data_IF_224519975803
#
_entry.id   IF_224519975803
#
_cell.length_a   1.000
_cell.length_b   1.000
_cell.length_c   1.000
_cell.angle_alpha   90.00
_cell.angle_beta   90.00
_cell.angle_gamma   90.00
#
_symmetry.space_group_name_H-M   'P 1'
#
loop_
_entity.id
_entity.type
_entity.pdbx_description
1 polymer ?
#
# COMPACT_ATOMS: atom_id res chain seq x y z
N UNK A 1 -1.47 -3.54 -18.87
CA UNK A 1 -1.25 -3.45 -17.98
C UNK A 1 -2.51 -3.96 -16.82
N UNK A 2 -1.25 -4.13 -15.65
CA UNK A 2 -1.33 -5.31 -14.46
C UNK A 2 -2.06 -4.51 -13.47
N UNK A 3 -3.06 -4.10 -12.87
CA UNK A 3 -3.64 -3.74 -11.32
C UNK A 3 -3.59 -4.90 -10.26
N UNK A 4 -2.70 -4.63 -8.96
CA UNK A 4 -2.73 -5.03 -8.10
C UNK A 4 -3.26 -4.82 -6.83
N UNK A 5 -4.40 -5.42 -5.96
CA UNK A 5 -4.83 -5.05 -4.77
C UNK A 5 -4.33 -5.54 -3.28
N UNK A 6 -3.25 -4.54 -2.83
CA UNK A 6 -2.74 -5.62 -1.65
C UNK A 6 -3.43 -5.72 -0.13
N UNK A 7 -4.37 -7.00 -0.48
CA UNK A 7 -5.48 -7.10 0.23
C UNK A 7 -4.97 -8.36 1.66
N UNK A 8 -4.16 -7.78 2.22
CA UNK A 8 -3.77 -9.03 3.71
C UNK A 8 -4.73 -9.15 4.74
N UNK A 9 -4.61 -10.59 4.45
CA UNK A 9 -5.02 -11.32 6.06
C UNK A 9 -4.80 -12.46 6.40
N UNK A 10 -4.75 -12.12 8.01
CA UNK A 10 -3.84 -12.51 9.16
C UNK A 10 -4.41 -14.23 8.88
N UNK A 11 -5.50 -14.49 8.81
CA UNK A 11 -5.82 -15.96 8.74
C UNK A 11 -5.32 -17.02 7.88
N UNK A 12 -5.12 -16.15 6.55
CA UNK A 12 -4.44 -17.36 5.29
C UNK A 12 -3.16 -17.38 5.16
N UNK A 13 -2.32 -16.88 5.93
CA UNK A 13 -0.76 -16.41 5.99
C UNK A 13 -0.05 -15.68 7.23
N UNK A 14 1.00 -16.20 7.28
CA UNK A 14 1.98 -15.59 8.23
C UNK A 14 1.99 -13.69 7.35
N UNK A 15 2.28 -12.86 8.47
CA UNK A 15 2.65 -11.40 7.66
C UNK A 15 4.08 -11.57 6.97
N UNK A 16 4.45 -12.34 7.21
CA UNK A 16 6.32 -12.79 6.60
C UNK A 16 5.87 -13.29 5.15
N UNK A 17 5.52 -14.56 5.06
CA UNK A 17 4.87 -15.10 3.93
C UNK A 17 3.98 -13.98 2.98
N UNK A 18 3.14 -13.80 3.74
CA UNK A 18 2.38 -12.32 3.21
C UNK A 18 3.44 -11.13 2.11
N UNK A 19 4.41 -10.66 2.86
CA UNK A 19 5.16 -9.72 2.47
C UNK A 19 5.94 -10.59 1.55
N UNK A 20 6.37 -11.69 1.69
CA UNK A 20 7.63 -12.63 0.78
C UNK A 20 6.94 -12.59 -0.55
N UNK A 21 5.57 -12.77 -0.30
CA UNK A 21 4.78 -12.98 -1.80
C UNK A 21 4.72 -12.10 -2.44
N UNK A 22 4.49 -11.03 -2.04
CA UNK A 22 4.17 -9.55 -2.18
C UNK A 22 5.05 -8.95 -3.05
N UNK A 23 6.23 -9.29 -2.51
CA UNK A 23 7.73 -8.47 -3.23
C UNK A 23 7.62 -9.69 -4.29
N UNK A 24 7.76 -10.94 -4.70
CA UNK A 24 7.91 -10.89 -5.86
C UNK A 24 6.85 -11.04 -7.00
N UNK A 25 5.68 -10.70 -6.81
CA UNK A 25 4.64 -10.15 -7.34
C UNK A 25 4.71 -8.64 -7.68
N UNK A 26 5.16 -7.82 -7.02
CA UNK A 26 5.23 -6.23 -7.41
C UNK A 26 6.17 -6.08 -9.02
N UNK A 27 7.24 -6.89 -8.96
CA UNK A 27 8.02 -6.90 -10.36
C UNK A 27 7.56 -6.47 -11.92
N UNK A 28 5.92 -7.25 -11.54
CA UNK A 28 5.09 -7.41 -12.39
C UNK A 28 3.78 -6.69 -12.81
N UNK A 29 3.52 -5.87 -11.98
CA UNK A 29 2.71 -5.04 -11.51
C UNK A 29 2.94 -3.28 -11.92
N UNK A 30 1.78 -3.14 -13.13
CA UNK A 30 1.78 -1.72 -13.13
C UNK A 30 0.77 -0.45 -12.38
N UNK A 31 0.38 -0.88 -11.72
CA UNK A 31 -0.51 0.05 -10.75
C UNK A 31 -0.79 -1.04 -9.31
N UNK A 32 -0.50 -0.03 -8.49
CA UNK A 32 -0.69 -0.83 -6.98
C UNK A 32 -1.72 -0.28 -5.82
N UNK A 33 -2.55 -0.50 -5.45
CA UNK A 33 -3.14 -0.12 -4.07
C UNK A 33 -1.98 -0.62 -2.94
N UNK A 34 -2.01 -0.12 -2.19
CA UNK A 34 -1.25 0.05 -1.47
C UNK A 34 -1.22 1.49 -0.21
N UNK A 35 -1.41 1.53 1.04
CA UNK A 35 -1.24 2.57 1.87
C UNK A 35 0.29 2.19 2.72
N UNK A 36 0.12 3.05 4.16
CA UNK A 36 1.51 2.76 5.12
C UNK A 36 1.24 1.80 5.61
N UNK A 37 0.23 0.67 5.61
CA UNK A 37 0.61 -0.28 6.89
C UNK A 37 1.01 -1.71 5.77
N UNK A 38 0.69 -1.54 4.32
CA UNK A 38 1.57 -2.30 3.39
C UNK A 38 2.64 -2.35 3.16
N UNK A 39 2.88 -0.59 2.98
CA UNK A 39 4.50 -0.68 3.04
C UNK A 39 5.43 -0.70 4.56
N UNK A 40 5.10 -0.48 5.54
CA UNK A 40 5.92 -0.80 6.70
C UNK A 40 5.93 -2.25 7.06
N UNK A 41 4.64 -3.22 7.15
CA UNK A 41 4.35 -4.47 7.31
C UNK A 41 4.29 -5.52 6.60
N UNK A 42 4.39 -5.20 5.07
CA UNK A 42 4.89 -6.25 3.97
C UNK A 42 5.59 -6.38 2.92
N UNK A 43 6.26 -4.95 2.86
CA UNK A 43 7.11 -4.34 2.32
C UNK A 43 8.38 -3.61 2.99
N UNK A 44 8.32 -3.89 4.26
CA UNK A 44 9.61 -3.13 5.02
C UNK A 44 10.51 -1.84 5.31
N UNK A 45 9.70 -0.97 5.00
CA UNK A 45 9.38 0.25 4.62
C UNK A 45 9.32 0.83 5.92
N UNK A 46 10.91 1.71 6.66
CA UNK A 46 10.79 2.10 7.88
C UNK A 46 9.50 3.33 8.18
N UNK A 47 9.18 3.58 9.52
CA UNK A 47 8.27 4.25 9.54
C UNK A 47 9.04 5.51 9.43
N UNK A 48 7.45 6.35 8.92
CA UNK A 48 7.50 7.28 8.53
C UNK A 48 7.94 8.67 10.15
N UNK A 49 9.19 9.47 10.09
CA UNK A 49 9.34 10.47 11.46
C UNK A 49 9.65 11.49 11.48
N UNK A 50 9.13 12.24 9.89
CA UNK A 50 9.20 13.84 9.64
C UNK A 50 8.08 14.45 9.51
N UNK A 51 8.28 15.64 9.41
CA UNK A 51 6.47 16.64 9.70
C UNK A 51 6.18 17.20 8.29
N UNK A 52 6.80 16.40 7.17
CA UNK A 52 5.71 16.40 6.04
C UNK A 52 4.67 15.11 5.40
N UNK A 53 4.06 15.24 4.64
CA UNK A 53 3.06 14.20 4.15
C UNK A 53 3.57 12.64 3.82
N UNK A 54 3.32 11.98 5.06
CA UNK A 54 3.91 10.60 5.19
C UNK A 54 3.46 9.67 4.12
N UNK A 55 2.23 10.02 3.47
CA UNK A 55 1.88 8.54 2.50
C UNK A 55 2.68 9.34 1.23
N UNK A 56 3.38 10.63 0.86
CA UNK A 56 4.29 10.30 -0.25
C UNK A 56 5.24 10.08 0.08
N UNK A 57 6.18 10.11 1.13
CA UNK A 57 7.18 9.00 1.77
C UNK A 57 6.95 7.78 1.15
N UNK A 58 5.86 7.01 1.79
CA UNK A 58 5.87 5.67 1.36
C UNK A 58 5.89 5.47 -0.01
N UNK A 59 5.04 6.33 -1.05
CA UNK A 59 4.82 5.80 -1.85
C UNK A 59 5.79 6.55 -3.11
N UNK A 60 6.76 7.45 -2.46
CA UNK A 60 8.38 7.43 -2.87
C UNK A 60 8.84 6.02 -3.18
N UNK A 61 9.18 5.68 -1.58
CA UNK A 61 9.73 4.35 -1.12
C UNK A 61 9.42 3.28 -2.17
N UNK A 62 7.93 2.97 -2.21
CA UNK A 62 7.51 2.04 -3.10
C UNK A 62 7.59 1.69 -4.39
N UNK A 63 8.05 3.59 -4.89
CA UNK A 63 8.24 3.42 -6.34
C UNK A 63 9.67 3.26 -6.70
N UNK A 64 10.61 3.39 -5.66
CA UNK A 64 12.16 3.41 -5.68
C UNK A 64 12.21 1.91 -5.72
N UNK A 65 11.80 1.07 -5.11
CA UNK A 65 12.08 -0.39 -5.15
C UNK A 65 11.48 -0.85 -5.79
N UNK A 66 9.90 -0.49 -6.36
CA UNK A 66 9.63 -0.93 -7.76
C UNK A 66 9.18 -0.29 -8.88
N UNK A 67 10.20 0.14 -9.57
CA UNK A 67 9.75 1.10 -10.49
C UNK A 67 9.26 1.14 -11.56
N UNK A 68 8.59 -0.41 -11.91
CA UNK A 68 7.18 -0.27 -12.73
C UNK A 68 5.91 -0.20 -12.13
N UNK A 69 5.80 0.24 -11.29
CA UNK A 69 4.61 1.12 -10.51
C UNK A 69 4.56 1.92 -10.90
N UNK A 70 3.96 2.45 -12.15
CA UNK A 70 3.45 3.85 -12.94
C UNK A 70 2.61 4.57 -11.94
N UNK A 71 2.01 3.76 -11.01
CA UNK A 71 0.74 4.53 -10.27
C UNK A 71 0.55 3.81 -8.86
N UNK A 72 0.69 4.64 -7.86
CA UNK A 72 0.04 3.95 -6.94
C UNK A 72 -1.26 4.54 -6.18
N UNK A 73 -2.08 3.89 -5.52
CA UNK A 73 -3.62 4.39 -5.05
C UNK A 73 -3.72 3.95 -3.40
N UNK A 74 -4.37 4.88 -3.30
CA UNK A 74 -5.42 4.07 -1.99
C UNK A 74 -6.85 4.51 -1.75
N UNK A 75 -7.31 3.97 -0.70
CA UNK A 75 -8.53 4.79 -0.16
C UNK A 75 -8.39 5.34 1.25
N UNK A 76 -9.02 6.87 1.24
CA UNK A 76 -8.81 7.01 2.93
C UNK A 76 -10.67 6.82 3.27
N UNK A 77 -11.04 5.92 4.20
CA UNK A 77 -12.12 5.88 4.65
C UNK A 77 -12.37 6.90 5.92
N UNK A 78 -13.18 7.69 6.18
CA UNK A 78 -13.71 8.49 7.42
C UNK A 78 -14.86 7.69 7.64
N UNK A 79 -15.10 7.19 9.47
CA UNK A 79 -16.48 6.31 9.54
C UNK A 79 -17.04 7.33 10.50
N UNK A 80 -18.04 7.61 10.43
CA UNK A 80 -19.05 8.42 11.01
C UNK A 80 -19.87 7.70 11.91
N UNK A 81 -21.21 6.93 10.83
CA UNK A 81 -21.70 5.56 11.65
C UNK A 81 -21.54 4.15 11.00
N UNK A 82 -22.34 3.49 11.39
CA UNK A 82 -22.49 2.20 11.28
C UNK A 82 -22.74 2.06 9.40
N UNK A 83 -23.69 3.44 9.04
CA UNK A 83 -24.55 3.33 7.89
C UNK A 83 -24.29 4.54 6.89
N UNK A 84 -22.88 5.35 7.57
CA UNK A 84 -22.66 6.83 6.96
C UNK A 84 -20.97 6.52 7.26
N UNK A 85 -20.02 6.53 5.75
CA UNK A 85 -18.91 6.76 5.78
C UNK A 85 -18.77 8.04 4.59
N UNK A 86 -17.46 8.59 4.58
CA UNK A 86 -17.10 9.44 3.58
C UNK A 86 -15.60 8.17 3.19
N UNK A 87 -15.73 8.54 1.73
CA UNK A 87 -14.71 7.83 0.98
C UNK A 87 -13.74 8.58 0.38
N UNK A 88 -12.59 8.99 0.47
CA UNK A 88 -11.83 9.78 -0.62
C UNK A 88 -10.51 8.90 -1.22
N UNK A 89 -10.38 9.12 -2.44
CA UNK A 89 -9.57 8.50 -3.24
C UNK A 89 -8.54 9.09 -3.09
N UNK A 90 -6.83 8.52 -3.42
CA UNK A 90 -5.69 8.93 -3.20
C UNK A 90 -4.85 8.45 -4.67
N UNK A 91 -4.78 9.58 -5.49
CA UNK A 91 -3.51 9.20 -6.56
C UNK A 91 -2.00 9.34 -6.38
N UNK A 92 -1.22 8.58 -6.82
CA UNK A 92 0.15 9.18 -6.90
C UNK A 92 0.96 8.85 -8.05
#
# INVERSE_FOLDING_TARGET
KISFDINYRNKLWTQKEAGETISKILPYVDYCSAGKLDAVYLLGISEYTGDDNELIYYYQEIQKRFPNISILYSTKRKVFSASSNELTGILW
#
